data_IF_168290086550
#
_entry.id   IF_168290086550
#
_cell.length_a   1.000
_cell.length_b   1.000
_cell.length_c   1.000
_cell.angle_alpha   90.00
_cell.angle_beta   90.00
_cell.angle_gamma   90.00
#
_symmetry.space_group_name_H-M   'P 1'
#
loop_
_entity.id
_entity.type
_entity.pdbx_description
1 polymer ?
#
# COMPACT_ATOMS: atom_id res chain seq x y z
N UNK A 1 -5.05 -14.11 7.88
CA UNK A 1 -4.13 -12.95 8.49
C UNK A 1 -3.66 -13.76 9.58
N UNK A 2 -2.32 -13.42 10.24
CA UNK A 2 -1.62 -14.03 11.53
C UNK A 2 -0.75 -13.29 12.47
N UNK A 3 -0.62 -13.34 14.01
CA UNK A 3 0.21 -12.60 14.25
C UNK A 3 1.49 -13.52 14.74
N UNK A 4 2.73 -13.13 14.78
CA UNK A 4 3.76 -14.08 15.62
C UNK A 4 4.72 -13.25 16.34
N UNK A 5 5.26 -13.75 17.47
CA UNK A 5 6.26 -13.02 17.80
C UNK A 5 7.50 -13.23 17.48
N UNK A 6 8.90 -11.64 17.91
CA UNK A 6 9.88 -11.57 17.33
C UNK A 6 10.65 -12.78 16.62
N UNK A 7 10.47 -13.59 18.14
CA UNK A 7 11.46 -15.09 18.35
C UNK A 7 10.61 -15.94 16.83
N UNK A 8 9.49 -16.20 16.68
CA UNK A 8 9.09 -17.22 16.15
C UNK A 8 9.31 -16.54 14.71
N UNK A 9 9.66 -14.82 14.25
CA UNK A 9 9.58 -14.60 12.88
C UNK A 9 11.06 -14.91 12.73
N UNK A 10 11.80 -14.53 13.70
CA UNK A 10 13.31 -14.85 13.32
C UNK A 10 13.98 -16.30 12.84
N UNK A 11 12.94 -17.64 13.54
CA UNK A 11 12.99 -19.02 13.73
C UNK A 11 12.78 -19.53 12.02
N UNK A 12 11.50 -18.66 11.47
CA UNK A 12 11.22 -18.58 10.06
C UNK A 12 11.44 -18.03 9.55
N UNK A 13 12.38 -17.64 8.56
CA UNK A 13 12.43 -16.46 7.80
C UNK A 13 11.84 -16.42 6.39
N UNK A 14 11.35 -17.76 6.03
CA UNK A 14 10.25 -17.34 5.22
C UNK A 14 9.04 -16.73 5.42
N UNK A 15 8.31 -16.66 7.02
CA UNK A 15 7.38 -15.48 7.48
C UNK A 15 7.84 -14.23 7.06
N UNK A 16 8.83 -13.87 6.78
CA UNK A 16 9.09 -12.54 6.03
C UNK A 16 9.44 -12.52 4.68
N UNK A 17 10.35 -13.32 4.47
CA UNK A 17 10.89 -13.48 2.84
C UNK A 17 9.86 -13.21 1.74
N UNK A 18 8.94 -14.45 1.73
CA UNK A 18 7.88 -14.82 1.34
C UNK A 18 6.35 -15.02 1.36
N UNK A 19 5.85 -13.95 2.14
CA UNK A 19 4.91 -14.12 2.90
C UNK A 19 3.27 -14.15 2.36
N UNK A 20 2.45 -15.39 2.98
CA UNK A 20 1.80 -15.91 2.04
C UNK A 20 0.29 -15.05 2.17
N UNK A 21 0.17 -14.47 3.79
CA UNK A 21 -0.64 -12.97 4.12
C UNK A 21 0.16 -12.10 4.97
N UNK A 22 -1.00 -11.60 5.66
CA UNK A 22 -0.26 -10.19 6.28
C UNK A 22 -0.10 -11.15 7.81
N UNK A 23 1.02 -10.23 8.41
CA UNK A 23 1.74 -11.05 9.45
C UNK A 23 2.01 -9.75 10.33
N UNK A 24 1.15 -9.81 11.20
CA UNK A 24 1.88 -9.05 12.64
C UNK A 24 2.72 -9.17 13.26
N UNK A 25 3.91 -8.39 13.56
CA UNK A 25 4.70 -9.22 14.21
C UNK A 25 4.69 -8.80 16.03
N UNK A 26 4.69 -9.19 16.82
CA UNK A 26 4.35 -8.49 18.37
C UNK A 26 5.81 -8.70 18.84
N UNK A 27 5.86 -7.73 19.40
CA UNK A 27 6.73 -7.84 21.20
C UNK A 27 6.54 -8.43 21.73
N UNK A 28 6.50 -9.66 22.39
CA UNK A 28 6.38 -10.46 23.62
C UNK A 28 6.66 -9.47 24.84
N UNK A 29 7.82 -8.81 25.01
CA UNK A 29 8.11 -8.43 26.44
C UNK A 29 7.11 -6.77 26.33
N UNK A 30 6.52 -5.85 25.46
CA UNK A 30 5.78 -5.36 25.53
C UNK A 30 4.50 -5.17 25.17
N UNK A 31 4.21 -6.33 24.83
CA UNK A 31 2.71 -7.16 24.33
C UNK A 31 1.94 -6.02 23.27
N UNK A 32 3.31 -5.33 22.29
CA UNK A 32 2.07 -4.47 21.12
C UNK A 32 3.28 -4.89 19.70
N UNK A 33 2.12 -4.63 19.37
CA UNK A 33 2.57 -4.88 17.77
C UNK A 33 3.97 -3.86 17.24
N UNK A 34 5.02 -4.40 16.75
CA UNK A 34 6.03 -3.51 16.47
C UNK A 34 6.11 -3.57 14.75
N UNK A 35 5.49 -4.41 14.03
CA UNK A 35 5.80 -4.19 13.13
C UNK A 35 4.64 -5.04 12.26
N UNK A 36 4.35 -4.84 10.65
CA UNK A 36 3.50 -5.84 9.84
C UNK A 36 4.45 -6.03 8.54
N UNK A 37 3.78 -7.38 8.28
CA UNK A 37 5.01 -7.40 6.88
C UNK A 37 3.80 -8.10 6.15
N UNK A 38 3.61 -7.92 4.58
CA UNK A 38 2.67 -7.86 3.76
C UNK A 38 2.57 -8.61 3.00
N UNK A 39 2.21 -8.99 1.70
CA UNK A 39 2.70 -9.88 0.91
C UNK A 39 2.98 -8.66 -0.78
N UNK A 40 4.12 -8.95 -0.89
CA UNK A 40 4.40 -8.24 -2.15
C UNK A 40 3.05 -7.58 -2.81
N UNK A 41 3.08 -8.84 -3.33
CA UNK A 41 1.19 -8.64 -4.72
C UNK A 41 0.17 -7.50 -4.19
N UNK A 42 0.33 -7.95 -3.17
CA UNK A 42 -0.68 -6.65 -1.95
C UNK A 42 -0.16 -5.92 -1.51
N UNK A 43 1.27 -5.64 -1.56
CA UNK A 43 1.71 -3.75 -1.30
C UNK A 43 1.67 -3.41 -2.52
N UNK A 44 1.56 -3.86 -3.96
CA UNK A 44 1.79 -3.11 -5.36
C UNK A 44 -0.05 -2.67 -5.32
N UNK A 45 -0.78 -3.60 -5.24
CA UNK A 45 -2.04 -2.80 -5.37
C UNK A 45 -2.63 -1.99 -4.27
N UNK A 46 -1.97 -1.66 -2.99
CA UNK A 46 -2.29 -0.70 -2.53
C UNK A 46 -1.41 0.55 -2.67
N UNK A 47 -0.27 0.90 -2.93
CA UNK A 47 0.46 1.25 -2.98
C UNK A 47 -0.01 2.57 -4.40
N UNK A 48 -0.41 1.62 -5.53
CA UNK A 48 -0.99 2.38 -6.88
C UNK A 48 -2.59 3.14 -6.05
N UNK A 49 -3.10 2.50 -4.79
CA UNK A 49 -4.49 3.64 -4.34
C UNK A 49 -3.69 4.61 -3.56
N UNK A 50 -3.00 4.33 -2.91
CA UNK A 50 -2.16 5.51 -1.90
C UNK A 50 -1.94 6.22 -3.04
N UNK A 51 -1.11 6.15 -4.09
CA UNK A 51 -0.38 7.53 -4.65
C UNK A 51 -1.26 8.31 -5.11
N UNK A 52 -2.30 7.32 -6.35
CA UNK A 52 -3.63 7.82 -6.68
C UNK A 52 -4.05 8.83 -5.60
N UNK A 53 -4.80 8.51 -4.12
CA UNK A 53 -5.30 8.93 -3.27
C UNK A 53 -4.38 10.66 -2.79
N UNK A 54 -2.98 10.47 -2.58
CA UNK A 54 -1.96 11.29 -2.43
C UNK A 54 -1.83 12.40 -3.57
N UNK A 55 -1.91 12.28 -4.56
CA UNK A 55 -1.93 12.89 -6.13
C UNK A 55 -3.07 13.32 -6.13
N UNK A 56 -4.97 12.70 -5.83
CA UNK A 56 -6.19 13.88 -5.66
C UNK A 56 -5.85 14.45 -4.11
N UNK A 57 -5.19 14.46 -3.58
CA UNK A 57 -5.11 15.18 -1.92
C UNK A 57 -4.21 16.23 -2.38
N UNK A 58 -3.24 15.90 -3.15
CA UNK A 58 -2.50 17.07 -3.23
C UNK A 58 -3.04 18.12 -4.42
N UNK A 59 -3.61 17.47 -5.53
CA UNK A 59 -4.20 18.65 -6.50
C UNK A 59 -5.46 18.90 -6.25
N UNK A 60 -6.35 18.38 -5.26
CA UNK A 60 -7.73 18.58 -4.84
C UNK A 60 -8.09 20.39 -5.51
N UNK A 61 -7.03 21.23 -5.05
CA UNK A 61 -8.00 22.80 -4.95
C UNK A 61 -7.49 22.83 -6.37
N UNK A 62 -6.57 22.42 -7.51
CA UNK A 62 -6.27 22.46 -8.42
C UNK A 62 -7.02 21.67 -9.48
N UNK A 63 -7.93 20.62 -9.29
CA UNK A 63 -8.65 19.48 -9.64
C UNK A 63 -10.34 19.77 -9.28
N UNK A 64 -10.65 20.47 -8.48
CA UNK A 64 -11.83 21.12 -8.30
C UNK A 64 -12.68 22.35 -8.93
N UNK A 65 -11.66 23.02 -9.84
CA UNK A 65 -12.00 23.37 -11.13
C UNK A 65 -12.44 22.69 -12.20
N UNK A 66 -13.80 22.91 -12.56
CA UNK A 66 -14.28 21.75 -13.53
C UNK A 66 -13.66 21.91 -15.15
N UNK A 67 -12.69 23.25 -15.40
CA UNK A 67 -12.04 22.95 -16.34
C UNK A 67 -10.57 21.86 -16.21
N UNK A 68 -10.21 21.79 -15.01
CA UNK A 68 -8.82 21.09 -14.55
C UNK A 68 -9.26 19.66 -14.96
N UNK A 69 -10.47 19.46 -13.92
CA UNK A 69 -10.70 18.19 -13.88
C UNK A 69 -10.91 17.17 -15.41
N UNK A 70 -11.79 18.08 -16.21
CA UNK A 70 -11.94 18.12 -17.71
C UNK A 70 -10.61 17.57 -18.43
N UNK A 71 -9.59 18.29 -18.16
CA UNK A 71 -8.21 18.41 -18.86
C UNK A 71 -7.18 17.10 -18.29
N UNK A 72 -7.60 17.11 -16.63
CA UNK A 72 -6.81 15.77 -16.44
C UNK A 72 -7.49 14.27 -16.84
N UNK A 73 -9.05 14.79 -16.71
CA UNK A 73 -9.74 12.88 -17.70
C UNK A 73 -8.81 12.97 -18.76
N UNK A 74 -9.39 14.17 -19.75
CA UNK A 74 -8.60 13.91 -21.40
C UNK A 74 -7.37 13.26 -21.36
N UNK A 75 -6.38 13.68 -20.07
CA UNK A 75 -5.10 13.41 -20.41
C UNK A 75 -4.52 12.16 -19.96
N UNK A 76 -5.77 11.54 -18.74
CA UNK A 76 -5.52 9.94 -17.99
C UNK A 76 -5.96 8.88 -19.45
N UNK A 77 -7.00 9.67 -20.07
CA UNK A 77 -7.78 8.79 -21.00
C UNK A 77 -7.10 8.45 -22.41
N UNK A 78 -6.28 9.59 -22.15
CA UNK A 78 -5.17 9.14 -23.95
C UNK A 78 -4.35 8.21 -23.29
N UNK A 79 -3.43 8.57 -21.91
CA UNK A 79 -2.36 7.71 -21.04
C UNK A 79 -3.07 6.28 -21.56
N UNK A 80 -4.42 5.88 -21.22
CA UNK A 80 -4.93 4.55 -21.61
C UNK A 80 -5.19 3.92 -22.56
N UNK A 81 -5.02 4.59 -23.63
CA UNK A 81 -5.14 3.84 -25.32
C UNK A 81 -3.85 3.65 -25.93
N UNK A 82 -2.60 4.77 -25.40
CA UNK A 82 -1.08 4.39 -26.29
C UNK A 82 -0.64 3.09 -25.44
N UNK A 83 -1.29 2.56 -24.63
CA UNK A 83 -0.19 1.07 -23.79
C UNK A 83 -1.43 -0.23 -24.22
#
# INVERSE_FOLDING_TARGET
MKTLTIKEAVKKPSNISNPKEITYILDSKEKKIKSVVIPYEMYLKVKEELEAEEFLKRNYKTLMSEKNYKIFKETTDNIAEDL
#
